data_IF_162429609369
#
_entry.id   IF_162429609369
#
_cell.length_a   1.000
_cell.length_b   1.000
_cell.length_c   1.000
_cell.angle_alpha   90.00
_cell.angle_beta   90.00
_cell.angle_gamma   90.00
#
_symmetry.space_group_name_H-M   'P 1'
#
loop_
_entity.id
_entity.type
_entity.pdbx_description
1 polymer ?
#
# COMPACT_ATOMS: atom_id res chain seq x y z
N UNK A 1 7.17 19.24 8.33
CA UNK A 1 7.34 17.27 8.85
C UNK A 1 7.30 16.51 7.77
N UNK A 2 8.14 15.33 7.37
CA UNK A 2 8.19 14.30 6.38
C UNK A 2 6.77 13.97 6.89
N UNK A 3 6.19 13.57 5.81
CA UNK A 3 4.55 12.45 5.36
C UNK A 3 5.29 11.14 5.89
N UNK A 4 4.86 10.50 7.12
CA UNK A 4 5.07 9.28 7.31
C UNK A 4 4.55 8.30 6.62
N UNK A 5 4.60 7.49 5.12
CA UNK A 5 4.20 6.65 4.69
C UNK A 5 4.50 5.32 4.43
N UNK A 6 4.20 4.33 4.87
CA UNK A 6 4.68 3.05 4.41
C UNK A 6 3.56 2.58 3.44
N UNK A 7 3.84 0.96 2.65
CA UNK A 7 3.35 0.69 1.39
C UNK A 7 2.83 -0.68 2.31
N UNK A 8 1.65 -1.35 2.48
CA UNK A 8 1.33 -2.16 2.38
C UNK A 8 1.06 -3.41 1.37
N UNK A 9 1.86 -4.54 1.36
CA UNK A 9 1.77 -5.10 0.24
C UNK A 9 1.33 -6.61 0.68
N UNK A 10 0.54 -7.60 -0.30
CA UNK A 10 -0.23 -8.79 0.34
C UNK A 10 1.31 -9.65 0.57
N UNK A 11 1.00 -10.38 1.51
CA UNK A 11 1.92 -12.15 2.30
C UNK A 11 2.11 -12.67 0.61
N UNK A 12 0.96 -13.35 0.04
CA UNK A 12 1.03 -13.76 -1.07
C UNK A 12 1.82 -13.12 -2.23
N UNK A 13 2.65 -14.26 -2.68
CA UNK A 13 4.01 -13.65 -3.63
C UNK A 13 3.82 -12.57 -3.77
N UNK A 14 4.80 -12.53 -2.19
CA UNK A 14 4.77 -11.21 -1.15
C UNK A 14 6.51 -10.46 -3.01
N UNK A 15 7.45 -11.24 -3.22
CA UNK A 15 8.39 -10.68 -3.77
C UNK A 15 8.20 -10.44 -5.11
N UNK A 16 7.15 -10.75 -5.88
CA UNK A 16 6.33 -10.37 -7.32
C UNK A 16 5.94 -8.77 -6.67
N UNK A 17 4.87 -8.72 -5.72
CA UNK A 17 4.84 -7.21 -5.17
C UNK A 17 5.75 -6.53 -4.84
N UNK A 18 6.79 -6.95 -3.87
CA UNK A 18 7.90 -5.87 -3.55
C UNK A 18 8.76 -5.51 -4.99
N UNK A 19 8.85 -6.30 -5.79
CA UNK A 19 9.86 -6.20 -7.36
C UNK A 19 8.41 -4.70 -7.85
N UNK A 20 7.55 -5.04 -8.16
CA UNK A 20 6.60 -4.09 -8.74
C UNK A 20 6.29 -2.69 -7.93
N UNK A 21 6.58 -2.41 -6.86
CA UNK A 21 6.81 -1.47 -6.02
C UNK A 21 8.20 -0.49 -5.40
N UNK A 22 9.19 -1.63 -6.23
CA UNK A 22 10.63 -1.03 -5.88
C UNK A 22 10.91 0.03 -6.55
N UNK A 23 10.26 0.94 -7.75
CA UNK A 23 10.81 1.90 -8.43
C UNK A 23 10.09 3.21 -7.59
N UNK A 24 8.81 2.59 -7.38
CA UNK A 24 8.14 3.78 -6.76
C UNK A 24 8.24 3.86 -5.23
N UNK A 25 9.04 2.72 -4.25
CA UNK A 25 9.50 2.77 -3.48
C UNK A 25 11.06 3.74 -3.31
N UNK A 26 11.99 3.68 -4.30
CA UNK A 26 12.82 4.39 -4.59
C UNK A 26 12.65 5.49 -5.12
N UNK A 27 11.44 6.09 -5.48
CA UNK A 27 11.65 7.28 -6.13
C UNK A 27 10.83 8.38 -5.03
N UNK A 28 10.13 7.93 -3.96
CA UNK A 28 9.19 8.40 -3.13
C UNK A 28 9.72 8.11 -1.44
N UNK A 29 10.78 7.75 -1.68
CA UNK A 29 11.66 7.30 -0.25
C UNK A 29 10.77 6.46 0.53
N UNK A 30 9.15 5.35 -0.16
CA UNK A 30 8.85 4.98 1.39
C UNK A 30 8.94 3.38 1.37
N UNK A 31 8.67 3.57 2.24
CA UNK A 31 8.92 1.57 3.30
C UNK A 31 7.79 0.59 2.48
N UNK A 32 8.22 -0.46 2.47
CA UNK A 32 7.54 -1.47 2.29
C UNK A 32 7.49 -2.68 3.37
N UNK A 33 5.96 -2.97 3.75
CA UNK A 33 5.85 -4.06 4.73
C UNK A 33 4.59 -4.98 4.12
N UNK A 34 4.82 -6.24 4.48
CA UNK A 34 3.70 -7.05 4.68
C UNK A 34 2.90 -7.16 5.57
N UNK A 35 3.35 -6.60 6.91
CA UNK A 35 3.06 -6.32 8.52
C UNK A 35 1.74 -5.91 8.34
N UNK A 36 0.23 -5.95 8.39
CA UNK A 36 -0.72 -4.89 8.74
C UNK A 36 -0.38 -4.00 9.55
N UNK A 37 -0.16 -4.81 10.59
CA UNK A 37 -0.23 -4.52 12.15
C UNK A 37 1.29 -3.54 12.04
N UNK A 38 2.19 -3.35 11.82
CA UNK A 38 3.37 -2.40 11.86
C UNK A 38 2.90 -1.44 10.51
N UNK A 39 1.89 -1.46 9.60
CA UNK A 39 1.51 -0.49 8.92
C UNK A 39 0.89 0.18 9.35
N UNK A 40 0.25 -0.13 10.47
CA UNK A 40 -0.89 1.09 11.44
C UNK A 40 -0.03 2.17 12.46
N UNK A 41 1.26 1.72 12.19
CA UNK A 41 1.87 2.48 13.18
C UNK A 41 2.23 4.22 12.04
N UNK A 42 1.43 3.66 11.05
CA UNK A 42 2.49 5.11 10.18
C UNK A 42 0.82 5.85 9.65
N UNK A 43 0.87 7.35 9.32
CA UNK A 43 -0.15 8.29 9.16
C UNK A 43 -0.75 8.08 7.86
N UNK A 44 -0.41 7.38 7.04
CA UNK A 44 -0.59 7.00 5.64
C UNK A 44 -0.41 5.71 4.85
N UNK A 45 -0.94 4.79 4.85
CA UNK A 45 -0.68 3.77 4.41
C UNK A 45 -1.27 3.10 3.15
N UNK A 46 -0.48 2.98 2.27
CA UNK A 46 -0.49 2.79 0.67
C UNK A 46 -1.32 1.34 0.59
N UNK A 47 -2.46 0.69 0.53
CA UNK A 47 -2.59 -0.61 0.45
C UNK A 47 -2.58 -1.05 -1.26
N UNK A 48 -1.73 -2.02 -1.28
CA UNK A 48 -1.98 -3.12 -2.71
C UNK A 48 -3.01 -3.84 -2.10
N UNK A 49 -3.94 -4.18 -3.23
CA UNK A 49 -5.08 -4.86 -2.28
C UNK A 49 -5.25 -5.89 -4.04
N UNK A 50 -5.63 -7.24 -4.00
CA UNK A 50 -6.33 -7.93 -4.91
C UNK A 50 -7.15 -9.42 -4.17
N UNK A 51 -7.93 -9.71 -5.08
CA UNK A 51 -8.77 -10.39 -4.59
C UNK A 51 -8.15 -11.68 -3.61
N UNK A 52 -8.53 -12.07 -2.46
CA UNK A 52 -7.89 -12.77 -1.20
C UNK A 52 -6.35 -12.67 -1.11
N UNK A 53 -5.86 -11.46 -1.09
CA UNK A 53 -4.72 -11.32 -1.05
C UNK A 53 -4.62 -11.24 0.89
N UNK A 54 -5.41 -10.72 1.32
CA UNK A 54 -5.23 -10.94 2.61
C UNK A 54 -6.07 -11.47 3.72
N UNK A 55 -5.99 -12.85 2.99
CA UNK A 55 -6.50 -13.95 3.55
C UNK A 55 -6.91 -14.04 5.90
N UNK A 56 -6.17 -13.58 6.35
CA UNK A 56 -6.11 -13.41 7.36
C UNK A 56 -6.71 -12.12 8.31
N UNK A 57 -6.70 -11.07 7.65
CA UNK A 57 -7.37 -9.85 7.57
C UNK A 57 -8.87 -9.69 7.43
N UNK A 58 -9.06 -10.50 5.92
CA UNK A 58 -10.11 -10.41 5.05
C UNK A 58 -10.25 -8.89 4.17
N UNK A 59 -11.24 -8.09 5.07
CA UNK A 59 -11.09 -6.40 4.20
C UNK A 59 -10.36 -6.10 4.85
N UNK A 60 -8.74 -6.09 4.69
CA UNK A 60 -7.75 -4.88 5.12
C UNK A 60 -7.87 -3.68 5.06
N UNK A 61 -8.98 -2.79 4.79
CA UNK A 61 -9.36 -1.22 4.77
C UNK A 61 -9.97 -1.59 6.18
N UNK A 62 -11.18 -2.38 5.97
CA UNK A 62 -12.05 -2.37 7.65
C UNK A 62 -11.06 -2.57 8.61
N UNK A 63 -10.16 -3.76 8.28
CA UNK A 63 -9.87 -4.08 10.00
C UNK A 63 -8.64 -3.17 9.78
N UNK A 64 -8.16 -2.38 9.08
CA UNK A 64 -6.64 -1.52 8.99
C UNK A 64 -7.61 0.30 9.63
N UNK A 65 -8.97 0.20 9.77
CA UNK A 65 -9.72 1.63 10.24
C UNK A 65 -10.14 1.21 11.57
N UNK A 66 -10.55 -0.45 12.27
CA UNK A 66 -11.33 -0.71 12.68
C UNK A 66 -9.83 -0.87 14.21
N UNK A 67 -8.61 -0.88 13.77
CA UNK A 67 -7.39 -1.45 14.58
C UNK A 67 -7.33 0.21 15.04
N UNK A 68 -6.64 1.01 13.74
CA UNK A 68 -5.95 2.15 13.82
C UNK A 68 -6.29 3.04 13.39
N UNK A 69 -7.66 3.68 14.43
CA UNK A 69 -8.64 4.83 13.85
C UNK A 69 -8.25 6.12 13.08
N UNK A 70 -6.94 6.69 13.29
CA UNK A 70 -5.95 7.63 12.87
C UNK A 70 -5.75 7.24 11.91
N UNK A 71 -5.53 6.08 11.07
CA UNK A 71 -4.63 5.85 9.70
C UNK A 71 -5.13 6.40 8.62
N UNK A 72 -4.48 6.88 7.64
CA UNK A 72 -5.41 7.50 6.58
C UNK A 72 -4.81 6.06 5.50
N UNK A 73 -5.89 5.71 4.63
CA UNK A 73 -5.21 4.45 3.49
C UNK A 73 -5.16 4.93 2.50
N UNK A 74 -4.53 4.96 1.68
CA UNK A 74 -4.24 5.01 0.20
C UNK A 74 -4.24 3.63 -0.57
N UNK A 75 -6.07 3.54 -0.99
CA UNK A 75 -6.20 2.03 -1.69
C UNK A 75 -5.85 2.05 -2.87
N UNK A 76 -4.96 1.13 -3.57
CA UNK A 76 -4.69 0.86 -4.66
C UNK A 76 -5.54 -0.60 -4.77
N UNK A 77 -6.32 -0.58 -5.70
CA UNK A 77 -6.95 -2.00 -6.23
C UNK A 77 -6.54 -2.58 -7.27
N UNK A 78 -5.91 -3.66 -7.35
CA UNK A 78 -5.14 -4.28 -8.73
C UNK A 78 -5.70 -5.71 -8.72
N UNK A 79 -5.39 -6.24 -10.28
CA UNK A 79 -5.97 -7.72 -10.36
C UNK A 79 -4.10 -8.33 -10.26
N UNK A 80 -3.26 -8.12 -10.19
CA UNK A 80 -1.98 -8.30 -10.60
C UNK A 80 -0.87 -7.60 -9.88
N UNK A 81 0.39 -8.12 -9.52
CA UNK A 81 1.50 -6.97 -9.52
C UNK A 81 1.82 -6.29 -10.59
N UNK A 82 1.73 -6.78 -12.20
CA UNK A 82 2.07 -6.19 -13.24
C UNK A 82 1.15 -4.68 -13.51
N UNK A 83 0.15 -4.72 -12.81
CA UNK A 83 -1.07 -3.87 -12.87
C UNK A 83 -0.70 -2.98 -11.51
N UNK A 84 -0.23 -3.01 -10.55
CA UNK A 84 0.56 -2.39 -9.75
C UNK A 84 1.49 -1.53 -10.06
N UNK A 85 2.55 -2.25 -10.21
CA UNK A 85 3.91 -1.65 -11.35
C UNK A 85 3.31 -0.30 -12.58
N UNK A 86 2.06 -0.24 -13.11
CA UNK A 86 1.67 0.06 -13.79
C UNK A 86 1.18 1.51 -13.11
N UNK A 87 -0.07 1.06 -12.48
CA UNK A 87 -0.45 2.13 -11.62
C UNK A 87 0.23 2.74 -11.17
N UNK A 88 1.64 2.43 -10.27
CA UNK A 88 2.63 3.33 -9.57
C UNK A 88 3.64 4.25 -10.40
N UNK A 89 4.02 3.36 -11.80
CA UNK A 89 4.51 4.12 -12.57
C UNK A 89 3.87 5.39 -13.16
N UNK A 90 2.44 5.14 -13.60
CA UNK A 90 1.23 6.83 -13.65
C UNK A 90 1.44 7.74 -12.77
N UNK A 91 1.84 6.97 -11.16
CA UNK A 91 1.68 7.78 -10.04
C UNK A 91 3.68 8.67 -9.92
N UNK A 92 4.37 8.34 -10.54
CA UNK A 92 5.51 8.70 -10.58
C UNK A 92 5.55 9.98 -11.64
N UNK A 93 5.25 9.34 -12.68
CA UNK A 93 4.85 10.72 -13.99
C UNK A 93 4.17 11.58 -13.34
N UNK A 94 3.23 11.57 -12.74
CA UNK A 94 2.42 12.32 -12.65
C UNK A 94 2.77 13.46 -11.36
N UNK A 95 3.88 12.59 -10.19
CA UNK A 95 4.48 13.11 -9.04
C UNK A 95 3.39 13.09 -7.76
N UNK A 96 2.27 12.06 -8.18
CA UNK A 96 1.52 11.57 -7.12
C UNK A 96 2.24 11.10 -5.79
N UNK A 97 2.63 10.75 -4.86
CA UNK A 97 2.74 10.03 -3.88
C UNK A 97 1.89 9.06 -3.18
N UNK A 98 0.46 10.17 -2.74
CA UNK A 98 -0.72 8.76 -2.82
C UNK A 98 -1.83 9.96 -3.02
N UNK A 99 -2.66 9.21 -3.56
CA UNK A 99 -4.49 9.96 -4.07
C UNK A 99 -5.44 9.78 -3.00
N UNK A 100 -6.39 9.03 -3.56
CA UNK A 100 -7.54 8.91 -2.48
C UNK A 100 -7.22 8.17 -1.11
N UNK A 101 -7.14 9.55 -0.03
CA UNK A 101 -7.41 8.77 1.31
C UNK A 101 -8.90 8.64 1.49
N UNK A 102 -8.48 7.25 2.48
CA UNK A 102 -10.31 6.70 3.31
C UNK A 102 -9.69 7.39 4.80
N UNK A 103 -10.49 8.30 5.06
CA UNK A 103 -10.36 8.60 6.50
C UNK A 103 -11.54 8.41 7.00
#
# INVERSE_FOLDING_TARGET
MAENQILLLPRINYYQWARSVQKFALHFGVGITSDPAKAGDYNIVTVATAPNSYPHEGDIVEWLKQRFPGVNIDLIKVESPENLSRMLDQRIERGIRYHKLLG
#
